data_IF_569268523622
#
_entry.id   IF_569268523622
#
_cell.length_a   1.000
_cell.length_b   1.000
_cell.length_c   1.000
_cell.angle_alpha   90.00
_cell.angle_beta   90.00
_cell.angle_gamma   90.00
#
_symmetry.space_group_name_H-M   'P 1'
#
loop_
_entity.id
_entity.type
_entity.pdbx_description
1 polymer ?
#
# COMPACT_ATOMS: atom_id res chain seq x y z
N UNK A 1 25.85 -42.72 -30.79
CA UNK A 1 24.55 -41.40 -30.43
C UNK A 1 23.88 -40.75 -29.44
N UNK A 2 22.84 -41.91 -28.37
CA UNK A 2 22.00 -41.80 -27.79
C UNK A 2 22.29 -41.69 -26.28
N UNK A 3 23.53 -42.28 -25.99
CA UNK A 3 23.91 -42.38 -24.60
C UNK A 3 24.06 -40.64 -24.10
N UNK A 4 25.23 -40.33 -25.14
CA UNK A 4 25.66 -38.93 -24.83
C UNK A 4 24.91 -37.52 -24.29
N UNK A 5 23.70 -37.71 -25.36
CA UNK A 5 22.29 -36.94 -25.73
C UNK A 5 21.72 -37.12 -23.95
N UNK A 6 21.67 -38.07 -23.54
CA UNK A 6 21.27 -38.59 -22.16
C UNK A 6 21.77 -38.29 -21.12
N UNK A 7 22.64 -38.05 -20.92
CA UNK A 7 23.84 -37.56 -20.01
C UNK A 7 23.86 -36.42 -20.02
N UNK A 8 24.19 -35.39 -21.25
CA UNK A 8 23.77 -33.72 -21.22
C UNK A 8 22.50 -33.74 -20.62
N UNK A 9 21.40 -34.45 -21.09
CA UNK A 9 20.04 -33.65 -20.94
C UNK A 9 20.14 -34.56 -19.11
N UNK A 10 20.29 -35.56 -18.89
CA UNK A 10 20.52 -35.83 -17.33
C UNK A 10 20.89 -34.31 -16.02
N UNK A 11 22.31 -34.52 -16.63
CA UNK A 11 23.32 -32.91 -16.16
C UNK A 11 22.57 -31.86 -16.09
N UNK A 12 22.18 -31.33 -17.15
CA UNK A 12 21.37 -30.24 -17.67
C UNK A 12 20.21 -30.05 -16.39
N UNK A 13 18.96 -31.34 -16.35
CA UNK A 13 18.21 -31.48 -15.30
C UNK A 13 18.38 -31.48 -13.83
N UNK A 14 19.88 -32.46 -13.31
CA UNK A 14 20.07 -31.81 -12.23
C UNK A 14 20.56 -30.73 -11.96
N UNK A 15 21.07 -29.89 -13.01
CA UNK A 15 21.58 -28.55 -12.59
C UNK A 15 20.65 -27.79 -12.45
N UNK A 16 19.09 -27.94 -12.89
CA UNK A 16 18.17 -27.18 -13.05
C UNK A 16 17.29 -27.26 -11.93
N UNK A 17 17.31 -28.45 -11.43
CA UNK A 17 16.16 -28.97 -9.84
C UNK A 17 17.38 -28.82 -8.82
N UNK A 18 18.93 -28.77 -9.58
CA UNK A 18 20.17 -27.87 -7.92
C UNK A 18 19.32 -26.14 -8.11
N UNK A 19 19.59 -25.79 -8.93
CA UNK A 19 18.86 -23.90 -8.91
C UNK A 19 17.74 -24.06 -8.36
N UNK A 20 16.80 -24.90 -8.46
CA UNK A 20 15.09 -24.89 -8.17
C UNK A 20 15.31 -24.62 -6.53
N UNK A 21 16.00 -25.76 -6.23
CA UNK A 21 16.52 -26.11 -4.77
C UNK A 21 17.54 -24.91 -4.06
N UNK A 22 18.18 -24.19 -4.69
CA UNK A 22 19.03 -23.40 -4.11
C UNK A 22 18.17 -21.46 -3.87
N UNK A 23 17.88 -21.84 -4.97
CA UNK A 23 16.98 -19.98 -4.80
C UNK A 23 15.90 -20.54 -4.00
N UNK A 24 15.39 -20.52 -2.98
CA UNK A 24 14.52 -20.57 -1.57
C UNK A 24 13.64 -19.34 -1.99
N UNK A 25 12.61 -19.51 -2.16
CA UNK A 25 11.41 -18.39 -2.14
C UNK A 25 11.92 -17.55 -0.85
N UNK A 26 12.68 -16.78 -1.06
CA UNK A 26 12.76 -15.56 0.56
C UNK A 26 11.58 -14.77 -0.19
N UNK A 27 11.09 -13.96 1.21
CA UNK A 27 9.47 -13.41 1.21
C UNK A 27 9.91 -11.99 0.26
N UNK A 28 9.62 -12.14 -0.30
CA UNK A 28 9.27 -10.77 -0.86
C UNK A 28 8.78 -9.44 -0.81
N UNK A 29 8.72 -8.24 -1.30
CA UNK A 29 7.36 -7.57 -1.26
C UNK A 29 7.81 -6.48 -2.05
N UNK A 30 6.71 -6.52 -3.22
CA UNK A 30 6.89 -5.93 -4.16
C UNK A 30 7.09 -4.44 -3.69
N UNK A 31 7.21 -3.32 -5.04
CA UNK A 31 7.58 -2.02 -4.98
C UNK A 31 5.85 -1.67 -4.46
N UNK A 32 5.35 -0.55 -3.65
CA UNK A 32 4.39 0.00 -3.77
C UNK A 32 3.78 0.55 -4.80
N UNK A 33 2.57 0.35 -5.00
CA UNK A 33 1.84 1.01 -5.80
C UNK A 33 0.96 2.27 -5.65
N UNK A 34 1.21 3.78 -5.38
CA UNK A 34 0.54 4.32 -5.67
C UNK A 34 -1.24 4.27 -6.22
N UNK A 35 -2.07 4.98 -5.55
CA UNK A 35 -3.42 4.65 -6.20
C UNK A 35 -4.31 5.57 -5.92
N UNK A 36 -4.80 6.48 -6.38
CA UNK A 36 -5.70 7.39 -6.40
C UNK A 36 -6.76 7.16 -6.24
N UNK A 37 -7.44 5.62 -7.18
CA UNK A 37 -8.94 5.49 -8.03
C UNK A 37 -9.79 4.82 -6.72
N UNK A 38 -9.25 4.91 -5.60
CA UNK A 38 -10.06 4.84 -4.03
C UNK A 38 -11.11 5.30 -3.67
N UNK A 39 -12.15 5.79 -3.88
CA UNK A 39 -13.04 6.24 -3.07
C UNK A 39 -12.53 6.52 -1.65
N UNK A 40 -12.96 7.78 -0.92
CA UNK A 40 -12.87 8.11 0.25
C UNK A 40 -14.02 7.61 0.88
N UNK A 41 -13.97 6.90 1.93
CA UNK A 41 -15.10 6.86 2.97
C UNK A 41 -15.92 7.66 3.47
N UNK A 42 -15.42 8.98 3.60
CA UNK A 42 -16.12 10.26 3.62
C UNK A 42 -15.52 11.30 3.32
N UNK A 43 -16.37 11.94 2.30
CA UNK A 43 -16.34 13.35 1.73
C UNK A 43 -15.67 14.65 2.20
N UNK A 44 -15.81 14.57 3.53
CA UNK A 44 -15.91 15.71 4.43
C UNK A 44 -15.67 15.43 5.39
N UNK A 45 -14.79 17.00 6.44
CA UNK A 45 -14.22 16.91 7.61
C UNK A 45 -13.03 15.87 7.96
N UNK A 46 -12.32 15.99 7.10
CA UNK A 46 -11.08 14.62 7.32
C UNK A 46 -11.40 13.58 7.97
N UNK A 47 -12.43 13.21 7.72
CA UNK A 47 -13.15 11.60 8.41
C UNK A 47 -13.05 10.67 7.67
N UNK A 48 -12.80 10.42 6.87
CA UNK A 48 -12.22 9.49 5.57
C UNK A 48 -10.97 9.11 5.68
N UNK A 49 -10.71 7.55 5.34
CA UNK A 49 -10.05 6.87 4.95
C UNK A 49 -10.01 6.49 3.39
N UNK A 50 -8.67 6.71 2.81
CA UNK A 50 -8.37 6.02 1.14
C UNK A 50 -7.25 5.14 1.01
N UNK A 51 -7.49 4.20 0.60
CA UNK A 51 -5.94 3.13 0.14
C UNK A 51 -4.98 4.34 -0.78
N UNK A 52 -3.91 4.33 0.12
CA UNK A 52 -3.15 5.45 -0.80
C UNK A 52 -2.05 4.68 -1.47
N UNK A 53 -1.53 3.20 -1.00
CA UNK A 53 -0.62 2.42 -1.99
C UNK A 53 -1.32 0.65 -1.16
N UNK A 54 -1.08 0.14 -2.18
CA UNK A 54 -0.23 -1.29 -2.69
C UNK A 54 0.65 -2.20 -3.04
N UNK A 55 1.11 -3.00 -2.44
CA UNK A 55 1.87 -4.00 -2.57
C UNK A 55 1.41 -5.70 -2.42
N UNK A 56 2.11 -6.31 -3.35
CA UNK A 56 2.11 -7.87 -3.42
C UNK A 56 3.15 -8.77 -2.23
N UNK A 57 2.96 -9.41 -2.15
CA UNK A 57 3.85 -10.33 -1.12
C UNK A 57 4.13 -11.90 -1.89
N UNK A 58 5.74 -12.43 -2.32
CA UNK A 58 5.62 -14.00 -2.85
C UNK A 58 6.52 -14.53 -1.48
N UNK A 59 6.06 -15.52 -1.08
CA UNK A 59 6.46 -15.98 -0.02
C UNK A 59 5.80 -15.98 1.74
N UNK A 60 6.22 -15.71 2.10
CA UNK A 60 5.33 -15.00 3.80
C UNK A 60 6.31 -14.01 4.17
N UNK A 61 5.41 -12.90 4.08
CA UNK A 61 6.30 -11.60 4.53
C UNK A 61 5.34 -11.22 5.49
N UNK A 62 6.05 -10.11 6.57
CA UNK A 62 5.32 -9.40 7.45
C UNK A 62 4.90 -8.35 7.17
N UNK A 63 3.89 -7.46 7.81
CA UNK A 63 3.78 -6.56 7.34
C UNK A 63 2.22 -6.52 6.94
N UNK A 64 1.74 -4.89 6.58
CA UNK A 64 0.36 -4.59 6.00
C UNK A 64 0.51 -4.64 4.26
N UNK A 65 0.00 -5.09 3.49
CA UNK A 65 0.02 -5.31 1.65
C UNK A 65 -0.74 -3.78 1.43
N UNK A 66 -1.33 -3.10 2.43
CA UNK A 66 -2.48 -1.54 2.19
C UNK A 66 -1.46 -0.97 2.73
N UNK A 67 -1.57 0.43 2.69
CA UNK A 67 -1.22 1.63 3.00
C UNK A 67 -2.40 2.69 2.95
N UNK A 68 -2.79 3.33 3.72
CA UNK A 68 -4.37 4.07 4.14
C UNK A 68 -3.52 5.90 4.22
N UNK A 69 -4.50 6.39 4.17
CA UNK A 69 -4.26 7.95 4.22
C UNK A 69 -5.45 8.60 4.44
N UNK A 70 -5.66 9.37 5.13
CA UNK A 70 -6.94 10.64 5.69
C UNK A 70 -7.05 11.47 4.37
N UNK A 71 -8.52 11.68 4.01
CA UNK A 71 -9.25 12.12 2.89
C UNK A 71 -10.20 12.64 3.37
N UNK A 72 -10.71 13.36 2.52
CA UNK A 72 -12.32 14.54 2.57
C UNK A 72 -11.75 16.22 3.42
N UNK A 73 -11.12 16.27 2.89
CA UNK A 73 -10.36 17.92 2.93
C UNK A 73 -11.53 18.60 3.39
N UNK A 74 -12.60 18.69 2.43
CA UNK A 74 -13.62 19.58 2.95
C UNK A 74 -14.46 19.95 4.00
N UNK A 75 -14.60 20.99 4.53
CA UNK A 75 -15.42 21.14 6.10
C UNK A 75 -16.80 20.39 6.00
N UNK A 76 -17.39 19.15 6.92
CA UNK A 76 -18.60 19.38 7.09
C UNK A 76 -19.67 20.03 7.57
N UNK A 77 -20.81 19.79 6.58
CA UNK A 77 -22.26 20.75 6.99
C UNK A 77 -23.12 20.05 8.21
N UNK A 78 -24.08 21.17 8.83
CA UNK A 78 -24.81 20.22 10.13
C UNK A 78 -25.56 19.28 9.28
N UNK A 79 -25.88 18.32 10.40
CA UNK A 79 -25.68 17.88 11.76
C UNK A 79 -23.93 17.92 12.20
N UNK A 80 -23.35 17.85 11.36
CA UNK A 80 -21.82 16.92 11.60
C UNK A 80 -21.17 17.85 12.17
N UNK A 81 -20.34 17.24 13.05
CA UNK A 81 -19.20 18.82 13.40
C UNK A 81 -18.35 18.68 11.86
N UNK A 82 -18.00 19.96 11.35
CA UNK A 82 -17.08 20.16 10.44
C UNK A 82 -15.66 20.10 10.19
N UNK A 83 -15.31 19.25 11.10
CA UNK A 83 -13.98 18.74 11.27
C UNK A 83 -13.77 17.45 12.05
N UNK A 84 -13.28 16.42 11.88
CA UNK A 84 -13.37 15.22 12.38
C UNK A 84 -12.34 15.30 13.58
N UNK A 85 -12.41 14.95 14.76
CA UNK A 85 -11.61 14.56 16.18
C UNK A 85 -9.83 14.99 15.37
N UNK A 86 -9.39 15.80 15.79
CA UNK A 86 -7.80 15.97 15.51
C UNK A 86 -7.71 16.67 14.40
N UNK A 87 -8.52 17.07 13.67
CA UNK A 87 -9.04 18.23 12.80
C UNK A 87 -9.44 19.94 13.25
N UNK A 88 -8.78 20.63 12.63
CA UNK A 88 -9.39 22.37 12.44
C UNK A 88 -9.52 22.29 11.32
N UNK A 89 -10.51 23.69 11.36
CA UNK A 89 -10.73 24.81 10.44
C UNK A 89 -9.32 25.12 10.04
N UNK A 90 -8.85 25.11 9.15
CA UNK A 90 -8.21 26.46 8.26
C UNK A 90 -8.37 26.71 7.04
N UNK A 91 -7.78 28.21 6.63
CA UNK A 91 -7.92 28.15 5.57
C UNK A 91 -6.77 28.02 4.13
N UNK A 92 -7.48 27.46 3.08
CA UNK A 92 -6.31 26.79 1.84
C UNK A 92 -6.82 27.84 0.88
N UNK A 93 -5.83 28.56 -0.07
CA UNK A 93 -6.83 29.32 -1.16
C UNK A 93 -7.82 29.67 -1.31
N UNK A 94 -8.02 30.33 0.37
CA UNK A 94 -9.80 30.83 0.18
C UNK A 94 -10.52 30.16 0.35
N UNK A 95 -10.73 28.90 0.67
CA UNK A 95 -11.91 27.89 0.95
C UNK A 95 -11.46 27.25 2.45
N UNK A 96 -12.29 26.94 3.44
CA UNK A 96 -12.37 26.70 4.28
C UNK A 96 -11.99 25.01 4.23
N UNK A 97 -10.59 24.64 5.09
CA UNK A 97 -10.40 23.16 4.59
C UNK A 97 -10.51 22.48 5.96
N UNK A 98 -10.86 21.53 6.88
CA UNK A 98 -10.10 20.70 7.87
C UNK A 98 -8.47 20.15 7.43
N UNK A 99 -7.68 20.32 8.20
CA UNK A 99 -6.76 20.56 8.77
C UNK A 99 -5.71 20.30 9.94
N UNK A 100 -4.98 19.16 10.11
CA UNK A 100 -4.00 18.54 11.46
C UNK A 100 -4.17 19.81 12.90
N UNK A 101 -4.76 20.21 13.36
CA UNK A 101 -4.41 20.49 14.71
C UNK A 101 -2.86 20.50 14.84
N UNK A 102 -2.59 22.32 15.48
CA UNK A 102 -0.96 21.92 15.90
C UNK A 102 -0.60 21.38 16.81
N UNK A 103 0.17 19.97 16.34
CA UNK A 103 0.77 19.00 17.23
C UNK A 103 0.32 17.67 17.04
N UNK A 104 -1.09 17.83 16.70
CA UNK A 104 -1.77 16.72 15.70
C UNK A 104 -0.54 15.72 15.04
N UNK A 105 -0.01 14.55 15.12
CA UNK A 105 0.48 13.84 14.45
C UNK A 105 -0.51 13.50 13.30
N UNK A 106 0.12 13.79 11.89
CA UNK A 106 -0.77 13.33 10.88
C UNK A 106 -0.61 11.71 11.12
N UNK A 107 -1.30 10.81 11.39
CA UNK A 107 -1.38 9.48 11.37
C UNK A 107 -0.38 9.15 10.10
N UNK A 108 0.92 8.77 9.71
CA UNK A 108 1.21 8.19 8.76
C UNK A 108 0.55 6.93 7.83
#
# INVERSE_FOLDING_TARGET
>A
LSVASSLLFYVMYSKIIAVLLIVGVCADWSDWTETSDFACSATCGMCGVKVAATRTCTGNCSGAPVRYEECGAGTCFFPNPSCCAGYEKKVFGGQIQCAAKAGAVAPK
#
